data_IF_680665178314
#
_entry.id   IF_680665178314
#
_cell.length_a   1.000
_cell.length_b   1.000
_cell.length_c   1.000
_cell.angle_alpha   90.00
_cell.angle_beta   90.00
_cell.angle_gamma   90.00
#
_symmetry.space_group_name_H-M   'P 1'
#
loop_
_entity.id
_entity.type
_entity.pdbx_description
1 polymer ?
#
# COMPACT_ATOMS: atom_id res chain seq x y z
N UNK A 1 30.17 50.19 8.11
CA UNK A 1 30.85 48.66 7.50
C UNK A 1 30.74 47.51 8.83
N UNK A 2 29.83 46.58 8.04
CA UNK A 2 29.45 45.12 8.21
C UNK A 2 31.00 44.69 7.97
N UNK A 3 31.68 43.86 9.06
CA UNK A 3 33.24 43.51 9.02
C UNK A 3 32.97 42.26 7.84
N UNK A 4 33.75 42.24 7.28
CA UNK A 4 33.39 40.94 6.12
C UNK A 4 33.39 39.42 6.20
N UNK A 5 33.78 39.14 7.93
CA UNK A 5 33.02 38.29 8.81
C UNK A 5 31.31 37.89 8.47
N UNK A 6 30.54 38.68 8.82
CA UNK A 6 29.42 38.81 8.91
C UNK A 6 28.47 39.12 7.76
N UNK A 7 29.18 39.15 6.74
CA UNK A 7 28.64 39.05 5.39
C UNK A 7 28.39 37.68 4.85
N UNK A 8 29.89 36.83 5.31
CA UNK A 8 30.18 35.45 5.23
C UNK A 8 29.23 34.76 5.69
N UNK A 9 29.14 35.34 7.12
CA UNK A 9 27.82 34.10 7.79
C UNK A 9 26.77 34.39 7.48
N UNK A 10 26.32 35.64 6.83
CA UNK A 10 25.01 35.76 6.54
C UNK A 10 25.01 35.11 4.79
N UNK A 11 25.65 35.21 4.02
CA UNK A 11 25.62 34.63 2.81
C UNK A 11 25.42 32.95 3.03
N UNK A 12 25.89 32.17 3.73
CA UNK A 12 26.33 30.80 4.19
C UNK A 12 24.75 30.87 4.65
N UNK A 13 24.66 31.19 5.48
CA UNK A 13 23.08 31.00 6.56
C UNK A 13 21.81 31.16 5.01
N UNK A 14 21.87 32.51 4.28
CA UNK A 14 21.09 32.76 3.27
C UNK A 14 21.25 30.89 2.42
N UNK A 15 21.97 31.16 1.96
CA UNK A 15 22.81 29.70 0.63
C UNK A 15 21.91 28.26 1.43
N UNK A 16 21.89 28.04 3.04
CA UNK A 16 21.62 27.16 3.61
C UNK A 16 20.06 27.26 3.70
N UNK A 17 19.59 28.56 3.86
CA UNK A 17 17.88 28.71 3.60
C UNK A 17 17.39 28.71 2.41
N UNK A 18 17.77 28.78 1.17
CA UNK A 18 17.69 28.26 0.00
C UNK A 18 17.97 26.61 -0.22
N UNK A 19 19.16 25.82 0.07
CA UNK A 19 19.37 24.66 -0.33
C UNK A 19 18.14 24.39 0.49
N UNK A 20 17.78 24.62 1.96
CA UNK A 20 16.67 23.53 2.51
C UNK A 20 14.85 24.35 2.02
N UNK A 21 14.86 24.61 1.55
CA UNK A 21 13.63 25.38 0.89
C UNK A 21 13.77 24.45 -0.56
N UNK A 22 14.33 24.77 -1.09
CA UNK A 22 14.63 23.95 -2.45
C UNK A 22 14.75 22.39 -2.21
N UNK A 23 14.78 21.76 -1.22
CA UNK A 23 15.15 20.19 -0.24
C UNK A 23 13.23 20.18 -0.23
N UNK A 24 13.35 20.93 0.74
CA UNK A 24 11.71 21.07 0.94
C UNK A 24 10.70 21.12 -0.47
N UNK A 25 10.97 21.88 -1.32
CA UNK A 25 10.06 22.05 -2.07
C UNK A 25 9.88 20.82 -3.13
N UNK A 26 11.30 20.58 -3.50
CA UNK A 26 11.48 18.76 -4.02
C UNK A 26 11.29 17.86 -3.36
N UNK A 27 10.86 17.34 -2.10
CA UNK A 27 10.26 16.66 -1.05
C UNK A 27 9.01 16.48 -1.38
N UNK A 28 8.20 17.86 -1.14
CA UNK A 28 7.32 18.63 -1.07
C UNK A 28 6.34 18.04 -2.54
N UNK A 29 7.24 18.30 -3.45
CA UNK A 29 6.71 17.47 -5.19
C UNK A 29 6.88 16.40 -5.24
N UNK A 30 7.92 15.20 -4.49
CA UNK A 30 8.31 13.83 -4.52
C UNK A 30 6.78 12.76 -3.80
N UNK A 31 6.39 13.42 -2.95
CA UNK A 31 5.22 12.77 -1.97
C UNK A 31 4.22 13.69 -2.40
N UNK A 32 4.13 14.90 -2.70
CA UNK A 32 2.68 15.54 -2.62
C UNK A 32 2.08 15.78 -4.07
N UNK A 33 3.12 15.79 -5.27
CA UNK A 33 2.41 16.30 -6.83
C UNK A 33 0.94 15.41 -6.86
N UNK A 34 1.17 14.11 -6.60
CA UNK A 34 0.08 13.17 -6.99
C UNK A 34 -1.38 13.37 -6.40
N UNK A 35 -0.99 14.27 -4.85
CA UNK A 35 -2.42 14.43 -4.05
C UNK A 35 -2.54 15.70 -4.44
N UNK A 36 -3.30 16.44 -5.55
CA UNK A 36 -4.25 17.69 -5.75
C UNK A 36 -5.92 17.63 -5.31
N UNK A 37 -5.79 18.67 -3.97
CA UNK A 37 -7.54 18.49 -3.70
C UNK A 37 -8.31 18.76 -4.47
N UNK A 38 -9.61 18.48 -4.86
CA UNK A 38 -10.19 18.20 -5.97
C UNK A 38 -10.61 19.39 -5.72
N UNK A 39 -11.92 20.13 -6.80
CA UNK A 39 -12.66 20.99 -6.70
C UNK A 39 -14.00 21.15 -5.98
N UNK A 40 -14.20 19.94 -5.28
CA UNK A 40 -15.68 20.22 -4.43
C UNK A 40 -15.29 19.31 -3.88
N UNK A 41 -16.66 18.98 -1.96
CA UNK A 41 -16.64 18.21 -1.36
C UNK A 41 -16.76 16.86 -1.87
N UNK A 42 -18.01 16.84 -2.78
CA UNK A 42 -18.54 15.64 -3.37
C UNK A 42 -17.81 15.00 -4.23
N UNK A 43 -16.69 15.50 -5.18
CA UNK A 43 -15.49 14.90 -5.94
C UNK A 43 -14.62 14.28 -4.26
N UNK A 44 -14.67 14.77 -3.20
CA UNK A 44 -12.98 14.24 -2.12
C UNK A 44 -14.26 13.06 -1.42
N UNK A 45 -15.57 13.22 -1.15
CA UNK A 45 -16.67 11.91 -0.71
C UNK A 45 -16.24 11.20 -1.55
N UNK A 46 -16.41 11.27 -2.86
CA UNK A 46 -16.33 10.22 -3.62
C UNK A 46 -15.40 9.50 -3.72
N UNK A 47 -13.90 10.08 -3.70
CA UNK A 47 -12.52 9.60 -3.77
C UNK A 47 -12.40 9.14 -2.47
N UNK A 48 -12.94 9.67 -1.58
CA UNK A 48 -12.31 8.91 -0.51
C UNK A 48 -13.53 7.89 0.23
N UNK A 49 -14.33 7.36 -0.27
CA UNK A 49 -15.38 6.08 -0.42
C UNK A 49 -15.07 5.27 -1.30
N UNK A 50 -14.11 5.56 -2.66
CA UNK A 50 -13.84 4.77 -3.45
C UNK A 50 -12.16 3.92 -3.05
N UNK A 51 -11.55 5.00 -2.21
CA UNK A 51 -10.59 4.03 -1.22
C UNK A 51 -11.01 3.53 -0.57
N UNK A 52 -11.76 4.02 0.61
CA UNK A 52 -12.15 2.93 1.64
C UNK A 52 -13.22 1.85 1.21
N UNK A 53 -14.08 1.69 0.29
CA UNK A 53 -14.36 0.59 -0.15
C UNK A 53 -13.53 -0.23 -1.18
N UNK A 54 -12.43 -0.12 -2.54
CA UNK A 54 -11.84 -0.72 -2.75
C UNK A 54 -10.69 -1.34 -1.78
N UNK A 55 -11.02 -2.30 -1.72
CA UNK A 55 -10.23 -3.57 -0.78
C UNK A 55 -8.85 -4.03 -1.98
N UNK A 56 -7.95 -3.34 -0.88
CA UNK A 56 -6.36 -3.43 -1.38
C UNK A 56 -5.47 -5.02 -1.38
N UNK A 57 -6.29 -5.80 -0.18
CA UNK A 57 -5.67 -7.15 -0.12
C UNK A 57 -6.84 -7.88 0.09
N UNK A 58 -7.15 -9.17 0.06
CA UNK A 58 -7.89 -9.99 0.28
C UNK A 58 -7.10 -11.27 1.77
N UNK A 59 -7.51 -11.06 2.53
CA UNK A 59 -7.11 -12.19 3.83
C UNK A 59 -8.38 -12.70 3.62
N UNK A 60 -7.80 -14.37 3.21
CA UNK A 60 -8.27 -15.63 3.58
C UNK A 60 -9.15 -16.34 4.57
N UNK A 61 -8.20 -15.87 5.79
CA UNK A 61 -8.52 -15.94 7.27
C UNK A 61 -9.50 -14.66 7.84
N UNK A 62 -10.34 -14.39 8.27
CA UNK A 62 -11.21 -13.51 8.85
C UNK A 62 -11.66 -14.40 10.08
N UNK A 63 -11.20 -13.59 11.53
CA UNK A 63 -12.59 -13.64 12.35
C UNK A 63 -12.84 -12.21 12.76
N UNK A 64 -14.40 -12.32 12.32
CA UNK A 64 -15.79 -11.18 12.77
C UNK A 64 -15.78 -11.37 14.46
N UNK A 65 -15.81 -10.07 15.08
CA UNK A 65 -15.76 -10.00 16.52
C UNK A 65 -17.59 -10.51 17.17
N UNK A 66 -18.62 -10.59 15.88
CA UNK A 66 -19.53 -10.55 16.15
C UNK A 66 -20.51 -11.05 14.54
N UNK A 67 -21.99 -11.57 14.33
CA UNK A 67 -22.73 -11.67 12.94
C UNK A 67 -23.00 -10.31 13.03
N UNK A 68 -22.80 -9.12 13.16
CA UNK A 68 -22.75 -8.01 13.00
C UNK A 68 -21.81 -7.16 13.41
N UNK A 69 -20.72 -7.68 13.55
CA UNK A 69 -19.19 -6.69 13.56
C UNK A 69 -18.79 -5.70 12.70
N UNK A 70 -18.49 -4.58 12.75
CA UNK A 70 -17.71 -3.81 11.40
C UNK A 70 -16.21 -3.81 11.88
N UNK A 71 -15.85 -4.33 12.44
CA UNK A 71 -14.03 -5.32 12.65
C UNK A 71 -14.27 -7.00 11.96
N UNK A 72 -13.19 -6.85 11.76
CA UNK A 72 -12.85 -7.98 11.24
C UNK A 72 -11.00 -8.29 11.26
N UNK A 73 -10.66 -9.39 12.06
CA UNK A 73 -9.46 -9.51 12.35
C UNK A 73 -8.62 -10.58 11.27
N UNK A 74 -7.83 -9.90 10.37
CA UNK A 74 -6.86 -11.16 9.66
C UNK A 74 -6.10 -11.82 10.47
N UNK A 75 -6.25 -13.16 10.76
CA UNK A 75 -5.32 -14.51 11.15
C UNK A 75 -4.79 -15.22 10.56
N UNK A 76 -4.54 -14.65 9.23
CA UNK A 76 -2.97 -15.32 8.61
C UNK A 76 -2.24 -15.61 9.29
N UNK A 77 -1.00 -16.46 9.36
CA UNK A 77 0.27 -16.74 9.55
C UNK A 77 0.96 -16.22 9.46
N UNK A 78 1.56 -15.86 8.06
CA UNK A 78 2.67 -14.62 7.42
C UNK A 78 2.29 -13.19 7.39
N UNK A 79 0.91 -12.97 7.29
CA UNK A 79 0.56 -11.67 7.32
C UNK A 79 -0.46 -10.60 8.48
N UNK A 80 -1.41 -12.09 9.01
CA UNK A 80 -1.97 -11.56 9.66
C UNK A 80 -1.66 -11.91 11.25
N UNK A 81 -2.41 -12.04 12.40
CA UNK A 81 -1.78 -12.28 13.20
C UNK A 81 -2.02 -14.10 13.71
N UNK A 82 -0.83 -14.49 14.13
CA UNK A 82 -0.73 -15.68 13.99
C UNK A 82 -1.08 -16.74 15.13
N UNK A 83 -2.18 -16.86 15.02
CA UNK A 83 -2.83 -17.74 16.13
C UNK A 83 -2.29 -18.90 17.07
N UNK A 84 -1.49 -19.65 16.03
CA UNK A 84 -0.99 -20.50 16.73
C UNK A 84 0.84 -20.51 17.18
N UNK A 85 1.49 -18.79 17.31
CA UNK A 85 2.46 -18.17 17.94
C UNK A 85 2.14 -18.74 19.52
N UNK A 86 3.16 -19.07 20.00
CA UNK A 86 3.50 -19.47 20.98
C UNK A 86 4.18 -17.55 21.95
N UNK A 87 4.38 -17.19 21.16
CA UNK A 87 4.50 -15.83 21.80
C UNK A 87 3.65 -14.58 22.14
N UNK A 88 3.82 -13.52 23.21
CA UNK A 88 2.77 -13.19 23.61
C UNK A 88 2.31 -12.00 22.60
N UNK A 89 0.94 -11.89 22.23
CA UNK A 89 0.61 -11.07 21.13
C UNK A 89 0.22 -9.53 22.38
N UNK A 90 0.20 -8.26 21.93
CA UNK A 90 -0.21 -7.54 22.61
C UNK A 90 -1.01 -6.77 21.84
N UNK A 91 -2.45 -6.14 21.53
CA UNK A 91 -3.34 -5.41 21.57
C UNK A 91 -3.22 -4.25 21.98
N UNK A 92 -3.76 -2.78 21.58
CA UNK A 92 -4.22 -1.78 22.09
C UNK A 92 -5.11 -0.91 21.66
N UNK A 93 -6.55 -0.95 22.23
CA UNK A 93 -7.66 -0.44 22.19
C UNK A 93 -7.93 1.19 22.47
N UNK A 94 -8.02 1.90 21.40
CA UNK A 94 -8.48 3.39 21.91
C UNK A 94 -9.34 3.90 21.72
N UNK A 95 -10.39 4.08 22.76
CA UNK A 95 -11.80 4.75 23.09
C UNK A 95 -12.94 3.89 22.54
N UNK A 96 -12.68 2.36 22.86
CA UNK A 96 -14.07 2.03 22.55
C UNK A 96 -15.50 2.34 23.11
N UNK A 97 -15.97 2.57 22.47
CA UNK A 97 -17.30 3.06 22.19
C UNK A 97 -18.42 1.85 22.60
N UNK A 98 -19.16 1.90 23.71
CA UNK A 98 -20.27 0.69 23.93
C UNK A 98 -20.13 -0.64 23.56
N UNK A 99 -19.59 -0.97 22.47
CA UNK A 99 -19.57 -2.25 22.38
C UNK A 99 -17.97 -2.88 22.51
N UNK A 100 -17.80 -3.63 23.38
CA UNK A 100 -16.91 -4.56 23.70
C UNK A 100 -16.64 -6.09 23.43
N UNK A 101 -17.22 -6.43 21.87
CA UNK A 101 -17.05 -7.38 21.09
C UNK A 101 -15.83 -7.79 20.59
N UNK A 102 -14.44 -6.50 20.26
CA UNK A 102 -13.45 -7.09 19.55
C UNK A 102 -12.38 -7.36 20.77
N UNK A 103 -12.67 -6.60 21.85
CA UNK A 103 -12.10 -7.20 22.97
C UNK A 103 -11.92 -8.43 23.53
N UNK A 104 -13.28 -8.71 23.62
CA UNK A 104 -13.99 -9.77 24.51
C UNK A 104 -13.06 -11.09 23.55
N UNK A 105 -13.05 -11.06 22.25
CA UNK A 105 -12.74 -11.97 21.41
C UNK A 105 -10.94 -12.21 21.31
N UNK A 106 -10.64 -10.77 21.12
CA UNK A 106 -8.85 -10.91 21.50
C UNK A 106 -8.63 -11.42 22.98
N UNK A 107 -9.36 -10.96 24.12
CA UNK A 107 -9.07 -12.15 25.31
C UNK A 107 -8.96 -13.14 25.27
N UNK A 108 -10.61 -13.89 24.97
CA UNK A 108 -10.96 -15.31 24.73
C UNK A 108 -10.54 -16.24 24.12
N UNK A 109 -10.59 -15.84 22.67
CA UNK A 109 -10.38 -16.55 21.41
C UNK A 109 -8.55 -16.39 21.25
N UNK A 110 -7.84 -15.19 21.43
CA UNK A 110 -6.39 -15.38 21.12
C UNK A 110 -5.27 -15.26 21.91
N UNK A 111 -5.74 -15.12 22.93
CA UNK A 111 -5.43 -15.12 24.66
C UNK A 111 -3.96 -13.73 24.16
N UNK A 112 -4.30 -12.18 23.97
CA UNK A 112 -3.82 -11.46 24.29
C UNK A 112 -3.85 -10.62 25.22
N UNK A 113 -2.48 -10.14 25.28
CA UNK A 113 -2.37 -8.87 26.55
C UNK A 113 -2.85 -7.67 25.87
N UNK A 114 -4.21 -6.88 26.42
CA UNK A 114 -4.89 -6.07 26.02
C UNK A 114 -4.67 -4.93 26.92
N UNK A 115 -4.37 -3.52 26.54
CA UNK A 115 -4.29 -2.48 26.69
C UNK A 115 -5.61 -1.81 26.52
N UNK A 116 -6.53 -0.75 26.72
CA UNK A 116 -7.78 -0.12 26.96
C UNK A 116 -7.23 1.28 27.22
N UNK A 117 -7.59 1.98 26.47
CA UNK A 117 -7.29 3.46 26.59
C UNK A 117 -8.42 3.91 26.87
N UNK A 118 -9.21 4.49 27.66
CA UNK A 118 -10.57 5.62 27.69
C UNK A 118 -10.17 6.82 28.04
N UNK A 119 -10.54 7.34 26.95
CA UNK A 119 -10.87 9.26 27.42
C UNK A 119 -11.21 9.97 28.19
N UNK A 120 -12.66 9.36 28.89
CA UNK A 120 -13.25 9.58 30.29
C UNK A 120 -12.06 9.71 31.54
N UNK A 121 -11.93 10.49 32.32
CA UNK A 121 -11.39 10.25 33.42
C UNK A 121 -12.13 9.62 34.91
N UNK A 122 -13.48 10.22 34.53
CA UNK A 122 -14.07 10.15 35.96
C UNK A 122 -15.47 9.19 36.03
N UNK A 123 -15.81 8.44 35.03
CA UNK A 123 -16.38 7.30 34.89
C UNK A 123 -15.63 5.89 35.46
N UNK A 124 -16.25 4.90 36.10
CA UNK A 124 -16.10 3.83 36.71
C UNK A 124 -15.85 2.96 34.61
N UNK A 125 -14.48 1.89 34.65
CA UNK A 125 -14.46 1.07 33.67
C UNK A 125 -15.47 0.34 33.25
N UNK A 126 -15.90 0.45 32.18
CA UNK A 126 -17.14 -0.25 32.22
C UNK A 126 -16.78 -1.71 32.55
N UNK A 127 -17.73 -2.61 32.97
CA UNK A 127 -17.68 -3.95 34.08
C UNK A 127 -17.62 -5.24 32.41
N UNK A 128 -17.69 -5.13 31.50
CA UNK A 128 -17.25 -6.46 30.57
C UNK A 128 -15.45 -6.32 30.33
N UNK A 129 -15.27 -5.06 30.44
CA UNK A 129 -13.67 -4.93 30.01
C UNK A 129 -12.61 -5.51 31.44
N UNK A 130 -13.48 -5.07 33.05
CA UNK A 130 -12.88 -5.45 33.95
C UNK A 130 -12.73 -7.11 34.17
N UNK A 131 -13.72 -7.38 33.63
CA UNK A 131 -13.55 -9.21 33.49
C UNK A 131 -13.12 -9.79 32.46
N UNK A 132 -12.04 -9.50 31.53
CA UNK A 132 -11.73 -10.09 30.46
C UNK A 132 -9.77 -10.25 30.97
N UNK A 133 -9.55 -11.62 31.23
CA UNK A 133 -8.24 -12.02 31.23
C UNK A 133 -7.31 -11.01 30.42
N UNK A 134 -6.32 -10.70 31.27
CA UNK A 134 -5.27 -10.39 30.03
C UNK A 134 -5.36 -8.81 29.69
N UNK A 135 -6.47 -7.95 30.32
CA UNK A 135 -6.75 -6.67 29.85
C UNK A 135 -6.18 -5.66 31.20
N UNK A 136 -5.82 -4.76 30.62
CA UNK A 136 -5.19 -3.65 31.44
C UNK A 136 -6.10 -2.07 30.84
N UNK A 137 -6.70 -1.18 31.76
CA UNK A 137 -7.55 -0.50 31.81
C UNK A 137 -6.52 0.54 32.02
N UNK A 138 -6.08 1.74 30.95
CA UNK A 138 -5.37 3.05 31.30
C UNK A 138 -6.70 4.21 31.10
N UNK A 139 -6.53 5.38 31.91
CA UNK A 139 -7.63 6.66 31.75
C UNK A 139 -6.55 7.73 31.25
N UNK A 140 -6.78 7.77 29.98
CA UNK A 140 -5.21 8.70 29.18
C UNK A 140 -6.39 9.32 27.75
N UNK A 141 -6.53 10.55 27.38
CA UNK A 141 -6.36 10.92 26.35
C UNK A 141 -5.50 10.81 25.37
N UNK A 142 -5.61 9.93 24.14
CA UNK A 142 -4.38 10.20 23.32
C UNK A 142 -4.67 11.34 22.17
N UNK A 143 -3.80 11.83 22.27
CA UNK A 143 -3.43 13.20 21.05
C UNK A 143 -2.61 13.04 19.86
N UNK A 144 -2.96 13.95 19.21
CA UNK A 144 -1.82 13.54 17.97
C UNK A 144 -0.50 14.12 17.99
N UNK A 145 0.15 15.14 18.49
CA UNK A 145 1.17 15.41 18.74
C UNK A 145 1.41 15.96 20.14
N UNK A 146 2.58 16.64 20.12
CA UNK A 146 3.28 17.00 21.80
C UNK A 146 1.88 17.27 22.88
N UNK A 147 1.69 16.50 23.76
CA UNK A 147 0.73 17.39 24.66
C UNK A 147 0.55 18.52 25.44
N UNK A 148 1.55 19.26 25.37
CA UNK A 148 2.00 20.54 25.71
C UNK A 148 1.47 21.67 24.68
N UNK A 149 1.32 20.87 23.55
CA UNK A 149 0.45 21.91 22.33
C UNK A 149 -1.22 22.12 22.52
N UNK A 150 -1.79 21.10 23.64
CA UNK A 150 -3.01 21.01 23.74
C UNK A 150 -3.44 21.91 25.08
N UNK A 151 -2.69 22.08 25.92
CA UNK A 151 -2.88 23.46 26.85
C UNK A 151 -2.25 23.30 27.80
N UNK A 152 -2.47 24.33 29.18
CA UNK A 152 -1.98 24.31 30.51
C UNK A 152 -2.25 23.03 31.34
N UNK A 153 -3.57 22.32 30.71
CA UNK A 153 -3.61 21.36 31.63
C UNK A 153 -3.69 19.75 31.39
N UNK A 154 -2.27 19.46 30.43
CA UNK A 154 -2.08 18.30 29.91
C UNK A 154 -1.87 16.99 30.48
N UNK A 155 -2.21 16.84 31.51
CA UNK A 155 -1.68 16.07 32.74
C UNK A 155 -1.93 14.68 32.25
N UNK A 156 -2.95 14.51 31.42
CA UNK A 156 -3.92 13.00 30.90
C UNK A 156 -4.10 13.07 29.16
N UNK A 157 -3.15 13.40 28.96
CA UNK A 157 -2.81 13.46 27.81
C UNK A 157 -1.44 12.99 27.07
N UNK A 158 -1.58 11.71 26.25
CA UNK A 158 -0.49 11.22 25.74
C UNK A 158 -0.25 10.87 24.49
N UNK A 159 0.89 10.39 23.29
CA UNK A 159 0.84 10.04 22.51
C UNK A 159 1.01 9.22 22.52
N UNK A 160 1.02 8.27 21.44
CA UNK A 160 1.34 6.33 21.38
C UNK A 160 2.96 6.02 21.37
N UNK A 161 3.53 7.38 21.44
CA UNK A 161 4.65 6.64 21.17
C UNK A 161 5.09 6.91 22.64
N UNK A 162 4.41 7.84 23.45
CA UNK A 162 4.77 8.28 24.96
C UNK A 162 4.39 7.05 25.61
N UNK A 163 2.93 6.45 25.22
CA UNK A 163 2.88 5.33 25.93
C UNK A 163 3.80 3.65 25.81
N UNK A 164 3.94 3.53 24.31
CA UNK A 164 4.87 2.43 24.14
C UNK A 164 6.37 2.85 24.64
N UNK A 165 6.34 3.96 25.31
CA UNK A 165 7.93 4.26 25.81
C UNK A 165 7.76 3.83 27.21
N UNK A 166 6.67 4.02 27.78
CA UNK A 166 6.41 4.06 29.11
C UNK A 166 5.87 2.17 30.01
N UNK A 167 5.50 1.62 28.78
CA UNK A 167 4.90 0.32 28.94
C UNK A 167 6.17 -0.53 28.26
N UNK A 168 7.56 -0.20 27.67
CA UNK A 168 8.32 -0.51 27.13
C UNK A 168 8.05 -1.33 26.12
N UNK A 169 7.07 -1.41 25.34
CA UNK A 169 6.49 -2.34 24.30
C UNK A 169 7.19 -1.56 23.27
N UNK A 170 8.11 -2.41 22.28
CA UNK A 170 8.52 -2.51 21.10
C UNK A 170 7.67 -3.06 19.25
N UNK A 171 6.73 -3.75 20.00
CA UNK A 171 5.98 -4.70 18.83
C UNK A 171 4.21 -4.03 19.47
N UNK A 172 3.52 -4.10 18.52
CA UNK A 172 2.28 -4.09 19.14
C UNK A 172 1.93 -4.65 18.06
N UNK A 173 0.60 -6.17 17.98
CA UNK A 173 0.24 -7.68 16.97
C UNK A 173 -0.88 -6.34 16.07
N UNK A 174 -1.83 -5.80 17.37
CA UNK A 174 -3.32 -4.71 17.28
C UNK A 174 -3.52 -3.44 17.74
N UNK A 175 -3.38 -2.28 16.72
CA UNK A 175 -4.48 -1.50 17.44
C UNK A 175 -5.65 -1.05 17.03
N UNK A 176 -6.52 -0.48 17.71
CA UNK A 176 -8.01 -0.20 17.29
C UNK A 176 -7.77 1.06 17.61
N UNK A 177 -8.42 1.64 16.72
CA UNK A 177 -8.94 3.24 17.12
C UNK A 177 -10.03 3.42 16.62
N UNK A 178 -10.77 3.35 17.92
CA UNK A 178 -12.42 3.45 17.83
C UNK A 178 -12.81 5.07 18.44
N UNK A 179 -12.36 5.71 18.76
CA UNK A 179 -12.64 7.64 19.09
C UNK A 179 -11.28 7.91 19.26
N UNK A 180 -11.69 9.36 19.44
CA UNK A 180 -10.48 10.02 19.91
C UNK A 180 -11.27 11.16 20.52
N UNK A 181 -10.11 11.85 21.44
CA UNK A 181 -10.88 13.31 22.30
C UNK A 181 -11.64 14.31 21.52
N UNK A 182 -11.19 14.24 20.10
CA UNK A 182 -11.42 15.29 19.43
C UNK A 182 -11.96 14.90 18.50
N UNK A 183 -12.78 14.50 17.46
CA UNK A 183 -13.33 13.30 16.21
C UNK A 183 -13.15 14.50 14.98
N UNK A 184 -13.22 15.53 15.26
CA UNK A 184 -13.00 16.53 14.22
C UNK A 184 -11.83 16.77 13.37
N UNK A 185 -10.36 16.07 13.94
CA UNK A 185 -9.20 16.12 13.75
C UNK A 185 -8.53 14.67 13.97
N UNK A 186 -9.68 13.93 13.80
CA UNK A 186 -9.38 12.15 13.96
C UNK A 186 -8.36 11.92 13.45
N UNK A 187 -8.25 12.56 11.70
CA UNK A 187 -7.08 11.76 10.81
C UNK A 187 -6.12 11.98 11.42
N UNK A 188 -5.87 13.25 11.98
CA UNK A 188 -4.20 13.79 12.59
C UNK A 188 -3.61 13.05 13.23
N UNK A 189 -3.85 11.79 14.34
CA UNK A 189 -3.57 11.09 15.50
C UNK A 189 -3.00 10.07 14.12
N UNK A 190 -3.80 9.78 13.47
CA UNK A 190 -2.78 8.98 12.50
C UNK A 190 -1.78 9.06 11.54
N UNK A 191 -1.92 9.93 10.83
CA UNK A 191 -1.30 11.17 9.77
C UNK A 191 0.07 11.48 11.04
N UNK A 192 0.38 11.64 12.13
CA UNK A 192 1.61 11.82 12.94
C UNK A 192 1.93 10.27 13.13
N UNK A 193 1.04 9.34 13.69
CA UNK A 193 1.69 8.17 13.69
C UNK A 193 2.10 7.61 11.86
N UNK A 194 1.96 8.08 11.07
CA UNK A 194 2.69 7.65 9.68
C UNK A 194 3.95 8.36 9.45
N UNK A 195 3.94 9.49 9.77
CA UNK A 195 4.84 10.57 9.83
C UNK A 195 5.86 10.30 10.89
N UNK A 196 5.97 9.77 11.62
CA UNK A 196 6.69 9.89 12.78
C UNK A 196 7.29 8.34 12.71
N UNK A 197 6.89 7.13 11.94
CA UNK A 197 7.28 5.62 11.82
C UNK A 197 6.68 5.12 12.99
N UNK A 198 5.83 5.26 13.56
CA UNK A 198 4.83 4.90 14.87
C UNK A 198 4.04 3.54 14.33
N UNK A 199 3.81 3.95 13.44
CA UNK A 199 3.35 2.41 12.47
C UNK A 199 3.95 1.43 12.12
N UNK A 200 5.76 1.55 12.01
CA UNK A 200 6.15 0.65 12.01
C UNK A 200 6.12 -0.14 12.72
N UNK A 201 5.71 0.05 13.93
CA UNK A 201 5.59 -0.98 15.53
C UNK A 201 4.54 -2.14 15.01
N UNK A 202 3.14 -1.96 14.33
CA UNK A 202 2.16 -2.20 14.35
C UNK A 202 2.57 -3.63 13.19
N UNK A 203 1.40 -4.48 13.36
CA UNK A 203 1.16 -5.77 12.65
C UNK A 203 -0.48 -5.52 11.74
N UNK A 204 -1.49 -4.97 12.53
CA UNK A 204 -2.55 -4.86 12.31
C UNK A 204 -2.72 -3.68 12.61
N UNK A 205 -4.14 -2.57 12.17
CA UNK A 205 -4.43 -1.61 12.15
C UNK A 205 -5.63 -1.38 12.31
N UNK A 206 -6.79 -1.15 12.98
CA UNK A 206 -8.49 -0.92 12.92
C UNK A 206 -8.87 0.71 13.32
N UNK A 207 -9.31 1.10 12.43
CA UNK A 207 -9.60 2.40 12.81
C UNK A 207 -10.79 2.50 12.47
N UNK A 208 -11.81 3.41 13.13
CA UNK A 208 -13.60 4.02 12.92
C UNK A 208 -13.06 5.37 12.20
N UNK A 209 -13.67 5.83 11.39
CA UNK A 209 -13.64 7.05 10.84
C UNK A 209 -15.10 7.49 10.88
N UNK A 210 -15.69 8.93 11.91
CA UNK A 210 -16.44 9.19 11.52
C UNK A 210 -16.60 10.76 10.48
N UNK A 211 -17.64 10.91 9.69
CA UNK A 211 -17.68 11.93 8.98
C UNK A 211 -19.03 13.09 9.18
N UNK A 212 -19.03 13.51 10.17
CA UNK A 212 -20.32 14.25 10.40
C UNK A 212 -20.71 15.24 9.44
N UNK A 213 -19.76 15.62 9.03
CA UNK A 213 -19.72 16.71 8.04
C UNK A 213 -19.37 16.58 6.44
N UNK A 214 -19.63 16.83 5.32
CA UNK A 214 -18.72 16.95 3.94
C UNK A 214 -17.79 18.36 4.00
N UNK A 215 -17.23 18.19 4.45
CA UNK A 215 -16.18 19.66 4.37
C UNK A 215 -14.89 19.00 3.90
N UNK A 216 -14.31 19.93 2.25
CA UNK A 216 -13.26 19.44 1.76
C UNK A 216 -12.03 19.15 2.30
N UNK A 217 -11.73 20.11 3.57
CA UNK A 217 -10.06 20.40 3.80
C UNK A 217 -10.30 18.62 5.39
N UNK A 218 -11.33 18.50 5.97
CA UNK A 218 -11.37 17.17 6.50
C UNK A 218 -11.40 15.95 5.36
N UNK A 219 -12.24 15.92 4.54
CA UNK A 219 -12.27 14.99 3.54
C UNK A 219 -10.76 14.81 3.18
N UNK A 220 -10.21 15.98 2.91
CA UNK A 220 -8.86 15.70 2.19
C UNK A 220 -8.08 15.09 3.42
N UNK A 221 -7.97 15.64 4.33
CA UNK A 221 -7.23 15.51 5.21
C UNK A 221 -7.50 13.82 5.77
N UNK A 222 -8.54 13.10 5.42
CA UNK A 222 -8.66 11.52 5.97
C UNK A 222 -8.05 10.98 4.25
N UNK A 223 -8.11 11.19 3.20
CA UNK A 223 -7.70 10.91 2.15
C UNK A 223 -5.94 11.19 1.83
N UNK A 224 -5.66 12.18 2.14
CA UNK A 224 -4.48 12.33 2.41
C UNK A 224 -3.32 11.30 3.50
N UNK A 225 -4.75 11.28 4.86
CA UNK A 225 -3.59 10.20 5.86
C UNK A 225 -3.89 8.57 5.40
N UNK A 226 -4.94 8.53 4.61
CA UNK A 226 -4.93 7.09 4.28
C UNK A 226 -4.02 6.06 2.79
N UNK A 227 -3.82 7.34 2.29
CA UNK A 227 -2.79 7.89 1.34
C UNK A 227 -1.56 7.48 1.56
N UNK A 228 -1.25 8.29 2.72
CA UNK A 228 0.41 8.07 3.61
C UNK A 228 -0.01 6.86 4.11
N UNK A 229 -0.89 6.31 4.70
CA UNK A 229 -0.76 4.99 5.46
C UNK A 229 -0.85 3.50 4.61
N UNK A 230 -1.11 3.97 3.57
CA UNK A 230 -0.81 2.79 2.29
C UNK A 230 0.42 3.18 1.53
N UNK A 231 1.20 3.96 1.30
CA UNK A 231 2.42 4.43 0.48
C UNK A 231 3.60 4.81 1.35
N UNK A 232 3.43 5.24 2.59
CA UNK A 232 4.32 5.22 3.62
C UNK A 232 4.63 4.54 4.27
N UNK A 233 3.41 3.72 5.21
CA UNK A 233 3.42 3.26 6.22
C UNK A 233 3.58 1.69 5.69
N UNK A 234 3.15 1.19 4.24
CA UNK A 234 3.09 0.12 4.18
C UNK A 234 1.78 -1.00 4.27
N UNK A 235 0.65 -0.01 4.92
CA UNK A 235 -0.76 -0.76 5.09
C UNK A 235 -1.73 -1.09 4.20
N UNK A 236 -2.53 -2.23 4.42
CA UNK A 236 -3.10 -2.69 3.01
C UNK A 236 -4.84 -3.20 3.45
N UNK A 237 -5.63 -2.55 3.26
CA UNK A 237 -7.06 -2.36 3.62
C UNK A 237 -7.42 -3.41 2.97
N UNK A 238 -8.26 -4.27 4.01
CA UNK A 238 -8.80 -5.90 3.82
C UNK A 238 -10.08 -5.97 3.95
N UNK A 239 -10.85 -4.58 4.53
CA UNK A 239 -12.13 -5.16 5.35
C UNK A 239 -12.44 -3.62 5.28
N UNK A 240 -13.97 -3.30 4.77
CA UNK A 240 -14.20 -2.21 5.46
C UNK A 240 -16.31 -2.23 5.73
N UNK A 241 -16.29 -1.68 7.03
CA UNK A 241 -18.04 -1.76 7.74
C UNK A 241 -18.24 -0.21 7.88
N UNK A 242 -19.72 0.13 7.52
CA UNK A 242 -20.06 0.88 8.07
C UNK A 242 -21.58 0.84 9.14
N UNK A 243 -21.89 2.42 9.84
CA UNK A 243 -22.63 2.28 10.77
C UNK A 243 -24.18 1.98 10.37
N UNK A 244 -24.30 2.02 8.60
CA UNK A 244 -25.56 2.09 7.66
C UNK A 244 -24.85 1.60 6.82
N UNK A 245 -25.62 0.28 5.80
CA UNK A 245 -25.90 0.25 4.48
C UNK A 245 -25.86 1.42 3.58
N UNK A 246 -26.39 2.84 3.62
CA UNK A 246 -26.51 3.86 3.40
C UNK A 246 -25.39 4.43 3.25
N UNK A 247 -24.38 4.36 3.91
CA UNK A 247 -23.28 5.40 4.13
C UNK A 247 -22.45 4.80 3.12
N UNK A 248 -22.24 3.27 2.34
CA UNK A 248 -22.12 3.76 1.27
C UNK A 248 -22.42 3.69 -0.14
N UNK A 249 -23.26 5.26 0.24
CA UNK A 249 -23.80 6.14 -1.06
C UNK A 249 -22.87 7.22 -0.75
N UNK A 250 -22.48 7.73 -1.72
CA UNK A 250 -21.98 9.41 -1.84
C UNK A 250 -22.61 10.26 -0.76
N UNK A 251 -23.93 10.12 -1.18
CA UNK A 251 -24.97 11.20 -1.16
C UNK A 251 -25.21 11.13 0.21
N UNK A 252 -25.23 10.18 1.00
CA UNK A 252 -25.48 9.84 2.46
C UNK A 252 -24.35 9.75 3.57
N UNK A 253 -22.70 10.19 2.39
CA UNK A 253 -21.57 10.08 3.88
C UNK A 253 -21.96 10.60 4.96
N UNK A 254 -22.35 11.90 5.05
CA UNK A 254 -22.52 12.31 6.67
C UNK A 254 -23.53 11.94 7.40
N UNK A 255 -22.98 11.85 8.60
CA UNK A 255 -23.12 11.57 10.20
C UNK A 255 -23.01 9.70 9.61
N UNK A 256 -21.89 9.38 9.24
CA UNK A 256 -21.62 8.14 8.91
C UNK A 256 -20.48 7.80 9.44
N UNK A 257 -20.36 6.78 10.23
CA UNK A 257 -19.05 6.01 10.71
C UNK A 257 -18.70 4.73 10.20
N UNK A 258 -17.29 4.94 9.41
CA UNK A 258 -16.71 3.78 8.74
C UNK A 258 -15.72 3.49 9.49
N UNK A 259 -15.80 1.82 9.33
CA UNK A 259 -15.07 1.20 9.84
C UNK A 259 -13.80 0.05 8.89
N UNK A 260 -12.73 0.66 9.18
CA UNK A 260 -11.62 0.23 7.89
C UNK A 260 -10.65 -0.76 9.00
N UNK A 261 -10.12 -2.01 8.22
CA UNK A 261 -8.94 -2.88 8.71
C UNK A 261 -7.84 -3.42 8.03
N UNK A 262 -6.68 -2.81 8.48
CA UNK A 262 -5.93 -2.88 7.80
C UNK A 262 -4.54 -3.91 8.01
N UNK A 263 -3.93 -4.32 6.95
CA UNK A 263 -2.43 -5.11 7.59
C UNK A 263 -1.50 -4.57 6.76
N UNK A 264 -0.50 -4.84 7.48
CA UNK A 264 0.54 -4.46 7.31
C UNK A 264 1.99 -4.99 6.18
N UNK A 265 2.19 -4.91 5.19
CA UNK A 265 3.27 -5.51 3.94
C UNK A 265 2.66 -6.79 4.28
N UNK A 266 1.40 -7.54 3.44
CA UNK A 266 1.70 -8.81 3.01
C UNK A 266 2.49 -9.46 2.21
N UNK A 267 3.51 -9.25 2.00
CA UNK A 267 4.91 -9.94 1.22
C UNK A 267 4.69 -9.82 -0.35
N UNK A 268 5.52 -9.90 -1.14
CA UNK A 268 5.44 -9.15 -2.42
C UNK A 268 4.43 -10.75 -3.31
N UNK A 269 4.62 -11.63 -2.66
CA UNK A 269 3.50 -13.11 -3.61
C UNK A 269 2.16 -12.57 -3.05
N UNK A 270 1.74 -11.53 -2.45
CA UNK A 270 0.96 -11.38 -2.18
C UNK A 270 0.19 -10.18 -3.31
N UNK A 271 -1.27 -10.64 -3.85
CA UNK A 271 -1.55 -9.24 -4.64
C UNK A 271 -2.05 -8.04 -4.11
N UNK A 272 -1.77 -7.36 -4.11
CA UNK A 272 -1.65 -5.45 -3.40
C UNK A 272 -2.38 -5.03 -5.07
N UNK A 273 -3.98 -5.04 -4.46
CA UNK A 273 -4.81 -3.91 -5.60
C UNK A 273 -4.38 -2.37 -5.05
N UNK A 274 -3.57 -1.88 -5.58
CA UNK A 274 -3.41 -0.20 -5.43
C UNK A 274 -4.43 0.46 -5.35
N UNK A 275 -4.46 1.67 -4.42
CA UNK A 275 -5.81 2.43 -4.71
C UNK A 275 -6.08 3.16 -6.21
N UNK A 276 -7.41 3.88 -6.04
CA UNK A 276 -7.61 4.59 -7.28
C UNK A 276 -6.59 5.51 -7.49
N UNK A 277 -5.90 6.07 -8.76
CA UNK A 277 -5.40 7.42 -9.20
C UNK A 277 -6.25 8.55 -8.84
N UNK A 278 -6.19 9.52 -7.92
CA UNK A 278 -7.02 10.60 -8.07
C UNK A 278 -8.63 10.58 -7.50
N UNK A 279 -8.73 10.64 -8.57
CA UNK A 279 -10.80 10.45 -8.51
C UNK A 279 -11.08 8.78 -9.23
N UNK A 280 -10.02 8.07 -9.40
CA UNK A 280 -10.18 6.72 -10.27
C UNK A 280 -10.88 7.05 -11.54
N UNK A 281 -10.85 8.13 -12.11
CA UNK A 281 -11.34 8.19 -13.41
C UNK A 281 -10.09 7.14 -14.58
N UNK A 282 -10.38 7.52 -15.71
CA UNK A 282 -9.68 6.79 -17.04
C UNK A 282 -8.18 7.53 -17.34
N UNK A 283 -8.44 8.58 -17.13
CA UNK A 283 -7.32 10.03 -17.62
C UNK A 283 -6.48 9.71 -16.20
N UNK A 284 -6.25 9.51 -15.01
CA UNK A 284 -5.89 9.58 -13.94
C UNK A 284 -4.75 8.44 -14.12
N UNK A 285 -5.89 7.34 -14.38
CA UNK A 285 -5.13 5.93 -14.38
C UNK A 285 -4.27 5.70 -15.46
N UNK A 286 -4.84 6.30 -16.29
CA UNK A 286 -3.49 6.21 -17.68
C UNK A 286 -2.77 7.09 -17.58
N UNK A 287 -2.51 8.51 -16.99
CA UNK A 287 -1.42 9.09 -16.24
C UNK A 287 -0.71 8.56 -15.76
N UNK A 288 -1.13 7.98 -14.36
CA UNK A 288 -0.22 7.27 -13.66
C UNK A 288 0.39 6.29 -14.03
N UNK A 289 0.33 5.60 -15.13
CA UNK A 289 0.80 4.41 -16.16
C UNK A 289 1.87 4.94 -16.93
N UNK A 290 1.48 6.14 -17.47
CA UNK A 290 2.50 7.11 -18.44
C UNK A 290 3.65 7.51 -17.42
N UNK A 291 3.07 8.53 -16.36
CA UNK A 291 4.18 8.26 -15.67
C UNK A 291 5.50 7.65 -14.54
N UNK A 292 4.79 6.24 -14.92
CA UNK A 292 5.55 4.87 -14.46
C UNK A 292 6.48 4.38 -15.80
N UNK A 293 5.84 4.23 -16.81
CA UNK A 293 6.70 3.92 -18.03
C UNK A 293 7.73 5.03 -17.90
N UNK A 294 7.68 6.38 -17.58
CA UNK A 294 8.51 7.43 -17.80
C UNK A 294 9.63 7.46 -16.90
N UNK A 295 9.67 6.37 -15.93
CA UNK A 295 10.71 6.20 -14.59
C UNK A 295 11.44 5.00 -15.06
N UNK A 296 12.28 4.67 -16.48
CA UNK A 296 13.55 3.78 -16.44
C UNK A 296 14.10 4.31 -15.22
N UNK A 297 15.11 3.40 -14.31
CA UNK A 297 15.56 3.39 -13.67
C UNK A 297 17.16 3.86 -14.84
N UNK A 298 18.00 4.73 -14.61
CA UNK A 298 19.04 5.21 -15.52
C UNK A 298 19.82 4.32 -14.99
N UNK A 299 20.26 2.76 -15.27
CA UNK A 299 21.02 2.15 -14.96
C UNK A 299 21.71 2.01 -16.92
N UNK A 300 22.82 2.65 -16.27
CA UNK A 300 23.60 2.75 -17.83
C UNK A 300 24.34 1.15 -18.28
N UNK A 301 23.01 0.53 -18.93
CA UNK A 301 23.37 -0.99 -18.77
C UNK A 301 23.98 -1.23 -20.30
N UNK A 302 25.01 -1.81 -20.76
CA UNK A 302 25.23 -2.22 -22.12
C UNK A 302 24.15 -3.86 -22.14
N UNK A 303 22.98 -3.19 -23.15
CA UNK A 303 21.99 -3.85 -23.60
C UNK A 303 22.67 -5.14 -24.64
N UNK A 304 22.67 -6.27 -24.71
CA UNK A 304 22.98 -7.11 -25.94
C UNK A 304 22.14 -7.72 -26.62
N UNK A 305 21.58 -7.43 -27.69
CA UNK A 305 20.03 -7.66 -28.78
C UNK A 305 20.79 -9.01 -29.51
N UNK A 306 19.43 -9.98 -28.75
CA UNK A 306 19.56 -11.34 -29.31
C UNK A 306 18.22 -11.44 -30.11
N UNK A 307 18.46 -11.86 -31.06
CA UNK A 307 17.40 -12.15 -32.18
C UNK A 307 16.90 -13.70 -31.68
N UNK A 308 15.35 -13.49 -31.77
CA UNK A 308 14.68 -15.31 -30.87
C UNK A 308 13.90 -15.39 -32.84
N UNK A 309 13.60 -14.43 -32.95
CA UNK A 309 12.69 -14.38 -34.71
C UNK A 309 12.99 -13.45 -35.14
N UNK A 310 12.56 -13.25 -36.77
CA UNK A 310 12.38 -12.17 -37.36
C UNK A 310 11.90 -11.26 -37.06
N UNK A 311 11.20 -11.03 -36.04
CA UNK A 311 10.36 -10.41 -34.88
C UNK A 311 10.48 -10.07 -34.06
N UNK A 312 10.96 -10.42 -33.41
CA UNK A 312 11.07 -10.90 -32.19
C UNK A 312 13.01 -10.82 -31.76
N UNK A 313 13.64 -9.60 -31.13
CA UNK A 313 14.59 -9.65 -30.73
C UNK A 313 14.23 -9.54 -28.93
N UNK A 314 15.40 -10.17 -28.16
CA UNK A 314 15.45 -10.18 -26.79
C UNK A 314 16.42 -9.30 -26.30
N UNK A 315 16.51 -8.58 -25.65
CA UNK A 315 17.35 -7.47 -25.01
C UNK A 315 18.18 -8.01 -23.69
N UNK A 316 19.60 -8.61 -23.97
CA UNK A 316 19.89 -9.14 -22.84
C UNK A 316 20.82 -8.19 -21.44
N UNK A 317 20.59 -7.60 -20.85
CA UNK A 317 21.22 -7.01 -19.66
C UNK A 317 22.96 -7.81 -19.65
N UNK A 318 24.26 -6.98 -19.83
CA UNK A 318 25.10 -7.59 -19.51
C UNK A 318 25.27 -7.90 -18.43
N UNK A 319 24.87 -7.36 -17.06
CA UNK A 319 25.01 -7.44 -15.91
C UNK A 319 24.50 -8.65 -15.21
N UNK A 320 23.34 -8.95 -16.16
CA UNK A 320 22.70 -10.44 -15.79
C UNK A 320 23.43 -11.62 -16.33
N UNK A 321 24.14 -11.32 -17.58
CA UNK A 321 25.34 -12.48 -18.25
C UNK A 321 26.26 -12.66 -17.51
N UNK A 322 26.79 -11.64 -16.72
CA UNK A 322 28.16 -11.47 -15.92
C UNK A 322 27.91 -11.80 -14.51
N UNK A 323 26.82 -12.04 -14.17
CA UNK A 323 26.64 -12.26 -13.03
C UNK A 323 27.11 -14.09 -11.94
N UNK A 324 28.03 -14.52 -13.08
CA UNK A 324 28.73 -14.96 -12.43
C UNK A 324 28.57 -16.74 -12.78
N UNK A 325 27.62 -17.25 -13.00
CA UNK A 325 26.77 -18.69 -14.04
C UNK A 325 27.54 -18.97 -14.96
N UNK A 326 27.56 -20.41 -15.22
CA UNK A 326 28.03 -20.79 -16.72
C UNK A 326 27.34 -21.39 -17.46
N UNK A 327 25.89 -20.68 -17.17
CA UNK A 327 24.83 -21.06 -18.35
C UNK A 327 23.92 -20.20 -17.96
N UNK A 328 22.80 -19.97 -19.25
CA UNK A 328 22.14 -18.82 -18.87
C UNK A 328 20.41 -19.33 -19.65
N UNK A 329 19.38 -19.70 -18.77
CA UNK A 329 18.55 -20.59 -19.45
C UNK A 329 17.48 -19.09 -19.64
N UNK A 330 16.52 -19.13 -20.83
CA UNK A 330 16.32 -18.35 -21.43
C UNK A 330 14.64 -19.28 -21.42
N UNK A 331 13.47 -18.71 -21.36
CA UNK A 331 12.08 -19.16 -20.99
C UNK A 331 11.26 -18.45 -21.91
N UNK A 332 11.14 -18.60 -22.53
CA UNK A 332 10.06 -17.61 -24.07
C UNK A 332 8.53 -18.09 -23.81
N UNK A 333 7.96 -17.52 -23.80
CA UNK A 333 6.31 -17.60 -23.81
C UNK A 333 6.05 -16.67 -24.85
N UNK A 334 5.33 -17.14 -25.56
CA UNK A 334 4.64 -16.44 -26.97
C UNK A 334 3.58 -17.30 -27.29
N UNK A 335 2.47 -15.88 -27.87
CA UNK A 335 1.16 -16.36 -27.99
C UNK A 335 1.21 -17.06 -29.42
N UNK A 336 1.30 -18.49 -29.24
CA UNK A 336 1.20 -19.43 -30.68
C UNK A 336 -0.59 -19.83 -30.63
N UNK A 337 -1.41 -19.38 -31.46
CA UNK A 337 -2.80 -19.04 -31.69
C UNK A 337 -3.56 -20.89 -31.48
N UNK A 338 -3.13 -21.38 -30.38
CA UNK A 338 -3.99 -22.53 -30.23
C UNK A 338 -4.39 -22.77 -28.13
N UNK A 339 -5.32 -22.56 -28.01
CA UNK A 339 -6.46 -22.34 -26.83
C UNK A 339 -6.08 -24.17 -26.39
N UNK A 340 -4.99 -24.86 -25.90
CA UNK A 340 -4.28 -25.72 -25.40
C UNK A 340 -3.69 -25.52 -24.29
N UNK A 341 -4.56 -25.69 -22.88
CA UNK A 341 -3.92 -26.35 -21.64
C UNK A 341 -2.14 -25.21 -21.29
N UNK A 342 -2.81 -24.23 -20.81
CA UNK A 342 -2.03 -23.67 -20.12
C UNK A 342 -0.95 -25.24 -18.91
N UNK A 343 -0.43 -25.47 -19.62
CA UNK A 343 0.76 -26.52 -18.61
C UNK A 343 0.82 -25.54 -16.97
N UNK A 344 0.56 -26.60 -16.42
CA UNK A 344 0.64 -26.20 -14.90
C UNK A 344 1.59 -24.95 -14.77
N UNK A 345 1.23 -24.20 -14.67
CA UNK A 345 2.58 -22.53 -14.23
C UNK A 345 3.54 -23.67 -13.25
N UNK A 346 2.77 -24.16 -12.00
CA UNK A 346 3.87 -24.63 -10.94
C UNK A 346 4.83 -26.24 -11.86
N UNK A 347 4.12 -26.74 -12.59
CA UNK A 347 5.47 -27.70 -13.39
C UNK A 347 6.64 -27.18 -14.51
N UNK A 348 6.35 -25.70 -14.88
CA UNK A 348 7.25 -25.23 -15.70
C UNK A 348 8.08 -24.66 -14.35
N UNK A 349 7.83 -23.81 -13.51
CA UNK A 349 8.68 -23.41 -12.51
C UNK A 349 9.22 -24.38 -11.97
N UNK A 350 8.55 -25.15 -11.44
CA UNK A 350 9.27 -25.93 -10.49
C UNK A 350 10.18 -27.24 -12.09
N UNK A 351 10.14 -27.46 -12.80
CA UNK A 351 11.10 -27.89 -13.45
C UNK A 351 12.42 -27.11 -14.42
N UNK A 352 12.27 -26.03 -14.36
CA UNK A 352 13.26 -24.80 -15.42
C UNK A 352 14.07 -24.07 -14.30
N UNK A 353 12.92 -23.58 -12.94
CA UNK A 353 13.73 -22.65 -12.60
C UNK A 353 14.60 -23.11 -11.27
N UNK A 354 14.97 -24.28 -11.36
CA UNK A 354 15.35 -25.02 -9.93
C UNK A 354 17.35 -24.76 -10.46
N UNK A 355 17.63 -24.98 -11.42
CA UNK A 355 19.47 -24.63 -11.61
C UNK A 355 19.80 -23.58 -11.58
N UNK A 356 21.52 -23.62 -10.85
CA UNK A 356 22.14 -22.63 -10.91
C UNK A 356 22.35 -21.59 -11.96
N UNK A 357 21.82 -21.49 -12.47
CA UNK A 357 21.95 -20.87 -14.10
C UNK A 357 21.32 -19.45 -13.72
N UNK A 358 21.30 -18.35 -14.50
CA UNK A 358 21.22 -17.01 -15.02
C UNK A 358 19.59 -17.25 -15.55
N UNK A 359 18.70 -16.72 -15.13
CA UNK A 359 17.24 -17.13 -15.60
C UNK A 359 17.03 -15.90 -16.42
N UNK A 360 16.35 -15.76 -17.29
CA UNK A 360 15.74 -14.80 -18.48
C UNK A 360 14.39 -15.72 -18.27
N UNK A 361 13.44 -14.65 -18.21
CA UNK A 361 11.99 -15.32 -18.58
C UNK A 361 11.46 -13.51 -19.58
N UNK A 362 10.95 -13.98 -20.78
CA UNK A 362 10.46 -13.14 -21.79
C UNK A 362 8.92 -13.54 -22.25
N UNK A 363 7.83 -12.73 -21.92
CA UNK A 363 7.12 -12.75 -22.36
C UNK A 363 6.24 -11.79 -23.49
N UNK A 364 6.03 -12.65 -24.40
CA UNK A 364 5.39 -11.85 -25.55
C UNK A 364 3.47 -12.61 -25.54
N UNK A 365 2.86 -12.16 -24.70
CA UNK A 365 1.39 -12.71 -24.55
C UNK A 365 0.21 -11.95 -24.97
N UNK A 366 0.39 -11.21 -25.78
CA UNK A 366 -0.35 -9.84 -26.40
C UNK A 366 -1.69 -9.72 -25.90
N UNK A 367 -2.76 -10.48 -25.82
CA UNK A 367 -3.75 -10.44 -25.31
C UNK A 367 -4.05 -11.12 -24.01
N UNK A 368 -3.38 -11.96 -23.29
CA UNK A 368 -3.72 -12.62 -22.12
C UNK A 368 -2.50 -12.48 -20.58
N UNK A 369 -1.24 -11.34 -21.09
CA UNK A 369 -0.13 -11.33 -20.43
C UNK A 369 -0.09 -11.01 -18.92
N UNK A 370 -1.57 -10.13 -19.03
CA UNK A 370 -1.75 -9.70 -17.32
C UNK A 370 -2.66 -10.60 -16.43
N UNK A 371 -3.36 -11.92 -17.42
CA UNK A 371 -3.66 -12.55 -16.62
C UNK A 371 -3.27 -14.03 -16.55
N UNK A 372 -1.72 -14.06 -17.35
CA UNK A 372 -0.53 -15.08 -16.85
C UNK A 372 0.19 -14.11 -16.18
N UNK A 373 0.13 -13.42 -15.80
CA UNK A 373 1.26 -12.32 -14.54
C UNK A 373 0.53 -12.85 -13.20
N UNK A 374 -0.33 -12.63 -12.96
CA UNK A 374 -1.20 -12.88 -11.53
C UNK A 374 -0.42 -13.82 -11.28
N UNK A 375 -0.81 -14.94 -11.65
CA UNK A 375 -0.74 -16.71 -11.59
C UNK A 375 0.68 -17.09 -11.21
N UNK A 376 1.72 -15.97 -12.37
CA UNK A 376 3.17 -16.29 -12.45
C UNK A 376 3.97 -15.37 -10.97
N UNK A 377 3.23 -14.63 -10.64
CA UNK A 377 3.73 -13.67 -9.58
C UNK A 377 3.31 -14.41 -8.38
N UNK A 378 2.05 -14.79 -8.09
CA UNK A 378 1.31 -15.63 -7.25
C UNK A 378 2.39 -16.86 -6.40
N UNK A 379 3.13 -17.19 -7.44
CA UNK A 379 3.80 -18.41 -7.27
C UNK A 379 4.77 -18.42 -7.05
N UNK A 380 5.78 -17.02 -6.71
CA UNK A 380 6.72 -16.34 -6.06
C UNK A 380 8.01 -17.37 -7.15
N UNK A 381 7.84 -17.33 -8.55
CA UNK A 381 8.78 -17.86 -9.53
C UNK A 381 9.63 -16.99 -9.85
N UNK A 382 9.02 -15.53 -9.86
CA UNK A 382 10.40 -14.05 -10.06
C UNK A 382 10.93 -13.88 -9.29
N UNK A 383 11.24 -14.16 -7.80
CA UNK A 383 11.93 -14.76 -6.93
C UNK A 383 13.26 -15.42 -7.60
N UNK A 384 13.58 -16.24 -8.35
CA UNK A 384 14.26 -16.84 -9.18
C UNK A 384 14.70 -16.58 -10.48
N UNK A 385 14.36 -15.38 -11.14
CA UNK A 385 14.48 -14.77 -12.42
C UNK A 385 15.31 -13.20 -12.60
N UNK A 386 16.24 -13.43 -12.94
CA UNK A 386 17.45 -12.11 -12.92
C UNK A 386 16.57 -11.41 -13.79
N UNK A 387 16.00 -11.49 -14.79
CA UNK A 387 15.97 -10.71 -15.94
C UNK A 387 14.36 -10.72 -16.28
N UNK A 388 13.23 -10.04 -16.32
CA UNK A 388 12.20 -10.30 -17.32
C UNK A 388 12.06 -9.11 -17.94
N UNK A 389 11.44 -9.55 -19.45
CA UNK A 389 11.37 -8.84 -20.58
C UNK A 389 9.53 -8.97 -20.85
N UNK A 390 8.51 -7.94 -21.31
CA UNK A 390 7.50 -8.33 -21.55
C UNK A 390 6.84 -7.21 -22.51
N UNK A 391 6.74 -8.19 -23.57
CA UNK A 391 5.81 -7.47 -24.91
C UNK A 391 4.48 -7.50 -24.55
N UNK A 392 3.49 -6.57 -24.69
CA UNK A 392 2.27 -6.21 -23.72
C UNK A 392 1.69 -4.63 -24.14
N UNK A 393 0.47 -4.81 -24.72
CA UNK A 393 -0.48 -3.98 -24.76
C UNK A 393 -0.24 -3.26 -23.77
N UNK A 394 -0.48 -2.29 -23.34
CA UNK A 394 -0.35 -0.73 -21.81
C UNK A 394 -1.88 -0.27 -21.81
N UNK A 395 -2.17 0.53 -22.99
CA UNK A 395 -3.83 1.60 -23.04
C UNK A 395 -4.34 0.85 -23.90
N UNK A 396 -4.22 -0.51 -24.20
CA UNK A 396 -5.62 -1.03 -25.23
C UNK A 396 -6.82 -2.03 -23.85
N UNK A 397 -7.90 -1.36 -24.06
CA UNK A 397 -9.29 -1.83 -23.06
C UNK A 397 -9.19 -3.29 -24.13
N UNK A 398 -9.45 -4.60 -23.36
CA UNK A 398 -9.67 -5.51 -23.86
C UNK A 398 -11.52 -5.46 -24.22
N UNK A 399 -11.47 -6.03 -25.14
CA UNK A 399 -13.21 -6.59 -25.30
C UNK A 399 -14.15 -6.83 -24.46
N UNK A 400 -13.28 -7.38 -23.22
CA UNK A 400 -14.48 -8.41 -22.30
C UNK A 400 -15.07 -7.27 -21.43
N UNK A 401 -15.84 -6.07 -21.68
CA UNK A 401 -17.22 -5.21 -21.06
C UNK A 401 -15.95 -4.46 -19.94
N UNK A 402 -14.88 -4.75 -19.34
CA UNK A 402 -14.46 -3.72 -17.95
C UNK A 402 -14.38 -2.83 -18.58
N UNK A 403 -14.22 -2.28 -17.32
CA UNK A 403 -13.99 -0.65 -17.12
C UNK A 403 -12.57 -0.07 -17.40
N UNK A 404 -12.18 0.65 -18.27
CA UNK A 404 -10.67 0.97 -18.95
C UNK A 404 -9.56 1.65 -17.33
N UNK A 405 -10.35 2.05 -16.92
CA UNK A 405 -9.83 2.69 -15.33
C UNK A 405 -9.40 1.26 -14.21
N UNK A 406 -10.31 0.75 -14.28
CA UNK A 406 -10.08 -0.63 -13.52
C UNK A 406 -9.06 -1.60 -14.08
N UNK A 407 -8.59 -1.97 -15.44
CA UNK A 407 -7.95 -2.22 -16.39
C UNK A 407 -6.34 -1.69 -15.81
N UNK A 408 -6.32 -0.77 -16.17
CA UNK A 408 -4.80 0.11 -15.59
C UNK A 408 -4.95 0.10 -14.50
N UNK A 409 -5.53 0.52 -13.61
CA UNK A 409 -5.83 -0.20 -12.30
C UNK A 409 -5.01 -1.47 -12.09
N UNK A 410 -5.01 -2.15 -12.48
CA UNK A 410 -4.83 -4.02 -12.50
C UNK A 410 -3.55 -3.81 -12.83
N UNK A 411 -3.36 -3.35 -13.93
CA UNK A 411 -1.71 -3.07 -14.46
C UNK A 411 -0.85 -2.57 -13.79
N UNK A 412 -1.22 -1.68 -13.59
CA UNK A 412 -0.40 -0.54 -12.43
C UNK A 412 0.57 -1.57 -11.48
N UNK A 413 -0.87 -2.30 -10.79
CA UNK A 413 -1.06 -3.23 -9.27
C UNK A 413 0.62 -3.78 -9.47
N UNK A 414 0.50 -4.76 -11.16
CA UNK A 414 0.55 -6.10 -10.98
C UNK A 414 2.34 -5.61 -11.70
N UNK A 415 2.33 -4.29 -11.88
CA UNK A 415 3.64 -3.43 -12.03
C UNK A 415 4.44 -3.15 -10.94
N UNK A 416 3.97 -2.61 -9.76
CA UNK A 416 4.58 -2.68 -8.57
C UNK A 416 4.81 -3.47 -8.05
N UNK A 417 3.52 -4.74 -8.13
CA UNK A 417 4.20 -5.99 -7.70
C UNK A 417 5.41 -6.77 -8.19
N UNK A 418 5.95 -6.49 -9.45
CA UNK A 418 7.01 -6.88 -10.09
C UNK A 418 8.08 -6.16 -9.33
N UNK A 419 8.12 -4.94 -8.88
CA UNK A 419 8.89 -3.74 -8.22
C UNK A 419 9.52 -4.76 -7.06
N UNK A 420 8.37 -4.96 -6.23
CA UNK A 420 8.53 -5.60 -4.65
C UNK A 420 9.23 -7.12 -4.63
N UNK A 421 9.52 -7.66 -5.77
CA UNK A 421 10.18 -8.98 -6.49
C UNK A 421 11.59 -7.98 -6.11
N UNK A 422 12.22 -7.16 -6.01
CA UNK A 422 13.35 -6.13 -5.85
C UNK A 422 13.79 -6.41 -7.78
N UNK A 423 13.05 -6.30 -8.40
CA UNK A 423 13.33 -6.00 -9.85
C UNK A 423 13.24 -4.44 -10.35
N UNK A 424 14.31 -3.56 -11.25
CA UNK A 424 14.29 -2.40 -11.31
C UNK A 424 13.92 -2.47 -12.93
N UNK A 425 12.93 -1.45 -13.08
CA UNK A 425 12.46 -1.16 -14.57
C UNK A 425 13.38 -0.71 -14.92
N UNK A 426 14.13 -1.51 -16.32
CA UNK A 426 15.83 -0.19 -17.02
C UNK A 426 15.19 0.05 -18.58
N UNK A 427 14.06 -0.21 -18.79
CA UNK A 427 13.74 0.17 -20.18
C UNK A 427 11.80 0.17 -20.34
N UNK A 428 11.27 1.09 -20.41
CA UNK A 428 9.92 0.98 -20.99
C UNK A 428 10.11 2.07 -22.46
N UNK A 429 9.84 0.87 -23.94
CA UNK A 429 9.54 1.50 -24.79
C UNK A 429 8.69 1.44 -25.74
N UNK A 430 7.74 2.33 -26.38
CA UNK A 430 6.72 1.38 -27.18
C UNK A 430 7.78 1.13 -28.38
N UNK A 431 6.86 0.01 -29.04
CA UNK A 431 7.22 -0.64 -30.33
C UNK A 431 7.33 -0.02 -31.63
N UNK A 432 7.85 1.13 -32.13
CA UNK A 432 7.71 1.35 -33.18
C UNK A 432 6.90 0.73 -34.64
N UNK A 433 6.22 1.29 -35.27
CA UNK A 433 5.35 0.73 -36.74
C UNK A 433 6.41 0.10 -37.23
N UNK A 434 8.34 0.73 -37.81
CA UNK A 434 8.65 0.20 -38.79
C UNK A 434 9.35 -1.46 -38.10
N UNK A 435 9.21 -1.76 -37.25
CA UNK A 435 9.01 -3.48 -36.74
C UNK A 435 8.20 -4.34 -37.16
N UNK A 436 6.72 -3.63 -37.20
CA UNK A 436 5.65 -4.33 -37.43
C UNK A 436 5.35 -4.30 -38.83
N UNK A 437 5.54 -5.45 -40.15
CA UNK A 437 5.12 -4.86 -41.20
C UNK A 437 3.55 -5.43 -40.76
N UNK A 438 2.90 -5.68 -40.44
CA UNK A 438 1.31 -6.14 -40.52
C UNK A 438 0.91 -6.04 -38.99
N UNK A 439 -0.36 -4.73 -39.25
CA UNK A 439 -1.35 -4.36 -38.38
C UNK A 439 -1.42 -3.41 -37.71
N UNK A 440 -2.16 -2.43 -37.48
CA UNK A 440 -2.59 -1.30 -36.86
C UNK A 440 -2.76 -1.53 -35.10
N UNK A 441 -2.26 -1.28 -34.06
CA UNK A 441 -2.28 -0.72 -33.26
C UNK A 441 -0.62 -0.07 -32.09
N UNK A 442 -0.29 1.33 -32.76
CA UNK A 442 1.27 1.50 -31.83
C UNK A 442 0.86 1.34 -30.43
N UNK A 443 0.20 0.46 -29.84
CA UNK A 443 -0.10 0.40 -28.81
C UNK A 443 0.82 -0.64 -27.46
N UNK A 444 1.45 -1.88 -27.98
CA UNK A 444 2.33 -2.71 -27.46
C UNK A 444 3.96 -1.65 -27.07
N UNK A 445 4.06 -2.12 -25.76
CA UNK A 445 4.87 -1.98 -25.38
C UNK A 445 6.16 -2.79 -25.15
N UNK A 446 7.21 -2.59 -24.45
CA UNK A 446 8.41 -3.35 -24.37
C UNK A 446 8.94 -2.90 -23.09
N UNK A 447 9.01 -3.70 -22.10
CA UNK A 447 9.07 -3.32 -20.32
C UNK A 447 10.29 -4.36 -19.85
N UNK A 448 11.56 -4.03 -19.24
CA UNK A 448 12.65 -4.59 -19.18
C UNK A 448 12.43 -4.52 -18.09
N UNK A 449 12.52 -5.66 -16.77
CA UNK A 449 13.07 -5.48 -15.63
C UNK A 449 14.45 -6.23 -15.43
N UNK A 450 15.30 -6.09 -14.44
CA UNK A 450 16.67 -6.39 -13.97
C UNK A 450 16.74 -6.43 -12.38
N UNK A 451 16.95 -7.49 -11.90
CA UNK A 451 16.55 -7.77 -10.29
C UNK A 451 18.09 -7.04 -10.30
N UNK A 452 18.03 -6.25 -8.89
CA UNK A 452 18.84 -5.56 -8.20
C UNK A 452 19.98 -5.99 -7.51
#
# INVERSE_FOLDING_TARGET
MFSRRKKTVLTLLCLCSVLYVAVQVMHYQEEFHPLQALSTAEQEAQRLLKFMTSYHYQCNNTLHSSNYSDWSICIEADTGVNVESSVPKIAYSIGPVSDFSFETILSRNLSFQQYVFLHDTSSTAPPPLLQLNGTTVYRTAIVPNDPADFGRNSYNMQTINSIMATLHHRHIDILKLESVQDMSHSYEVLYFMVKDGILARFQQLHISLEIDKVDDNYLYGWYKTLYSLFHSAGFRLYHTAASSPLCLQVTMMESCRYFTSWVRNPGPRTFVYYPPAIDGSAQYEEQRLEDFLDRPSQLDEDVIPVKLSPYTTLRLSRRVLMSGSDSCTILIFQDETSRREVMGLADIISHYLFSQSTKVVFLDLRHVTWQFLTPFLDSGALQKVDQLEIMTPMFKVPADGRQPAQMMRLQYSELQRILAYQMALTEASPLTKDSLRFRSSGDLWRLTFVKK
#
